data_IF_734215974970
#
_entry.id   IF_734215974970
#
_cell.length_a   1.000
_cell.length_b   1.000
_cell.length_c   1.000
_cell.angle_alpha   90.00
_cell.angle_beta   90.00
_cell.angle_gamma   90.00
#
_symmetry.space_group_name_H-M   'P 1'
#
loop_
_entity.id
_entity.type
_entity.pdbx_description
1 polymer ?
#
# COMPACT_ATOMS: atom_id res chain seq x y z
N UNK A 1 -9.76 -1.79 -7.55
CA UNK A 1 -9.49 -0.67 -8.88
C UNK A 1 -7.94 -0.12 -8.91
N UNK A 2 -7.61 0.24 -7.61
CA UNK A 2 -5.94 0.53 -8.13
C UNK A 2 -5.09 -0.18 -8.46
N UNK A 3 -4.52 -1.63 -8.38
CA UNK A 3 -3.66 -2.63 -8.87
C UNK A 3 -4.19 -2.96 -10.12
N UNK A 4 -5.48 -3.51 -10.08
CA UNK A 4 -6.24 -3.63 -11.61
C UNK A 4 -6.02 -3.02 -13.00
N UNK A 5 -6.23 -1.46 -13.06
CA UNK A 5 -6.18 -0.91 -14.18
C UNK A 5 -4.59 -0.96 -14.34
N UNK A 6 -3.71 -0.59 -13.14
CA UNK A 6 -2.37 -0.35 -14.06
C UNK A 6 -1.63 -1.81 -13.98
N UNK A 7 -2.50 -3.38 -14.08
CA UNK A 7 -1.90 -4.57 -14.09
C UNK A 7 -2.34 -4.94 -15.54
N UNK A 8 -3.41 -4.13 -16.49
CA UNK A 8 -3.58 -4.47 -17.68
C UNK A 8 -2.85 -3.30 -18.35
N UNK A 9 -2.50 -2.18 -18.00
CA UNK A 9 -1.47 -1.31 -18.82
C UNK A 9 -0.05 -2.24 -18.79
N UNK A 10 0.40 -2.70 -17.75
CA UNK A 10 1.45 -3.40 -17.67
C UNK A 10 1.62 -4.97 -18.26
N UNK A 11 0.38 -5.12 -18.49
CA UNK A 11 0.20 -6.89 -19.14
C UNK A 11 1.13 -7.29 -20.04
N UNK A 12 1.72 -6.61 -20.89
CA UNK A 12 2.88 -6.73 -22.30
C UNK A 12 3.87 -7.17 -21.28
N UNK A 13 4.03 -6.85 -20.53
CA UNK A 13 5.81 -7.20 -19.34
C UNK A 13 5.12 -7.56 -18.31
N UNK A 14 5.79 -9.26 -18.28
CA UNK A 14 5.08 -9.77 -16.71
C UNK A 14 5.89 -9.39 -15.04
N UNK A 15 7.38 -8.86 -15.59
CA UNK A 15 8.43 -8.20 -14.74
C UNK A 15 7.77 -7.33 -14.69
N UNK A 16 7.40 -5.99 -15.15
CA UNK A 16 6.80 -4.79 -14.88
C UNK A 16 5.75 -4.76 -14.04
N UNK A 17 4.68 -5.90 -14.31
CA UNK A 17 3.44 -5.95 -13.49
C UNK A 17 4.14 -6.58 -12.25
N UNK A 18 5.00 -7.52 -12.14
CA UNK A 18 5.01 -8.29 -10.61
C UNK A 18 5.49 -7.42 -10.10
N UNK A 19 6.99 -6.55 -10.32
CA UNK A 19 7.42 -5.13 -9.73
C UNK A 19 6.26 -4.32 -9.00
N UNK A 20 5.51 -3.54 -10.20
CA UNK A 20 4.47 -2.95 -9.76
C UNK A 20 3.33 -3.60 -8.20
N UNK A 21 3.00 -4.68 -8.58
CA UNK A 21 2.02 -5.48 -7.58
C UNK A 21 2.49 -6.01 -6.49
N UNK A 22 4.26 -6.03 -6.61
CA UNK A 22 5.42 -6.16 -5.20
C UNK A 22 5.10 -4.75 -4.75
N UNK A 23 5.20 -4.30 -4.95
CA UNK A 23 5.87 -2.64 -4.28
C UNK A 23 3.88 -2.17 -3.27
N UNK A 24 2.56 -2.42 -4.00
CA UNK A 24 1.29 -2.34 -3.29
C UNK A 24 1.10 -3.80 -2.07
N UNK A 25 1.29 -4.54 -2.69
CA UNK A 25 1.55 -5.89 -1.52
C UNK A 25 2.73 -5.78 -0.52
N UNK A 26 3.61 -4.88 -0.39
CA UNK A 26 4.49 -4.42 0.74
C UNK A 26 3.85 -3.73 1.41
N UNK A 27 3.41 -2.59 0.73
CA UNK A 27 3.10 -1.25 1.48
C UNK A 27 1.79 -2.33 2.32
N UNK A 28 1.06 -2.73 1.94
CA UNK A 28 -0.21 -3.54 2.57
C UNK A 28 -0.59 -4.55 3.50
N UNK A 29 0.56 -5.45 2.67
CA UNK A 29 0.20 -7.10 3.63
C UNK A 29 1.90 -7.49 4.31
N UNK A 30 2.77 -6.38 3.87
CA UNK A 30 4.04 -7.15 4.73
C UNK A 30 4.13 -7.27 6.11
N UNK A 31 4.71 -8.09 6.83
CA UNK A 31 4.14 -8.49 8.15
C UNK A 31 5.22 -7.21 8.39
N UNK A 32 6.41 -6.98 8.18
CA UNK A 32 7.46 -6.20 8.61
C UNK A 32 7.03 -4.67 7.72
N UNK A 33 6.00 -4.09 7.65
CA UNK A 33 5.79 -2.84 7.11
C UNK A 33 5.87 -1.72 8.26
N UNK A 34 5.57 -2.07 9.73
CA UNK A 34 5.96 -0.94 10.15
C UNK A 34 7.45 -0.32 10.18
N UNK A 35 8.40 -1.05 9.59
CA UNK A 35 9.56 -0.62 9.51
C UNK A 35 9.20 0.32 8.46
N UNK A 36 8.99 0.77 7.08
CA UNK A 36 9.13 1.44 6.51
C UNK A 36 7.63 2.10 5.87
N UNK A 37 6.65 1.91 6.91
CA UNK A 37 5.12 2.91 6.37
C UNK A 37 5.42 3.66 7.75
N UNK A 38 4.85 5.07 8.02
CA UNK A 38 4.92 5.88 8.83
C UNK A 38 2.95 6.49 8.49
N UNK A 39 2.33 6.57 9.30
CA UNK A 39 0.90 6.81 9.33
C UNK A 39 0.99 8.37 9.64
N UNK A 40 0.76 9.37 8.79
CA UNK A 40 0.51 10.57 9.24
C UNK A 40 -1.21 11.00 9.48
N UNK A 41 -1.65 10.49 8.92
CA UNK A 41 -3.30 11.30 9.20
C UNK A 41 -4.41 9.71 9.66
N UNK A 42 -5.09 9.98 10.11
CA UNK A 42 -6.36 9.20 10.90
C UNK A 42 -7.65 9.61 11.22
N UNK A 43 -8.78 9.23 10.66
CA UNK A 43 -9.83 9.48 10.82
C UNK A 43 -10.54 8.65 11.54
N UNK A 44 -12.04 9.01 12.62
CA UNK A 44 -12.58 7.99 13.47
C UNK A 44 -13.55 7.79 12.33
N UNK A 45 -13.76 6.12 12.40
CA UNK A 45 -14.49 5.40 11.39
C UNK A 45 -14.87 4.31 12.53
N UNK A 46 -15.81 4.66 13.30
CA UNK A 46 -16.69 3.60 14.13
C UNK A 46 -17.41 3.06 13.12
N UNK A 47 -17.17 1.48 12.69
CA UNK A 47 -17.76 0.68 12.37
C UNK A 47 -18.80 0.14 12.92
N UNK A 48 -18.82 -0.45 13.96
CA UNK A 48 -19.18 -0.97 15.32
C UNK A 48 -19.23 -0.29 16.40
N UNK A 49 -21.04 -0.20 16.56
CA UNK A 49 -21.35 0.49 17.43
C UNK A 49 -20.79 0.05 19.30
N UNK A 50 -19.96 1.09 19.95
CA UNK A 50 -19.43 0.75 21.01
C UNK A 50 -17.73 0.16 20.75
N UNK A 51 -17.38 -0.04 19.71
CA UNK A 51 -15.92 -0.13 19.16
C UNK A 51 -15.15 0.99 18.52
N UNK A 52 -14.33 1.71 18.97
CA UNK A 52 -13.69 2.78 18.45
C UNK A 52 -12.62 2.77 17.80
N UNK A 53 -12.94 2.37 16.19
CA UNK A 53 -11.80 2.83 15.10
C UNK A 53 -11.56 3.54 14.87
N UNK A 54 -10.50 3.35 13.75
CA UNK A 54 -9.47 4.64 13.14
C UNK A 54 -9.31 3.89 12.16
N UNK A 55 -9.61 4.98 10.62
CA UNK A 55 -8.88 4.68 9.45
C UNK A 55 -8.16 5.21 9.21
N UNK A 56 -6.71 4.96 8.64
CA UNK A 56 -5.67 5.28 7.93
C UNK A 56 -6.13 6.17 6.49
N UNK A 57 -5.74 6.97 6.59
CA UNK A 57 -6.36 8.41 5.67
C UNK A 57 -4.76 9.06 4.50
N UNK A 58 -3.73 8.34 5.21
CA UNK A 58 -2.31 8.98 4.78
C UNK A 58 -0.96 8.20 5.47
N UNK A 59 -0.44 7.62 5.08
CA UNK A 59 0.79 7.57 5.42
C UNK A 59 2.25 7.89 3.97
N UNK A 60 3.39 8.12 4.68
CA UNK A 60 4.43 7.87 3.99
C UNK A 60 5.22 6.75 3.80
N UNK A 61 5.67 6.48 2.43
CA UNK A 61 6.21 5.23 2.43
C UNK A 61 7.50 5.49 1.97
N UNK A 62 8.70 5.07 2.82
CA UNK A 62 10.25 5.14 2.59
C UNK A 62 10.69 3.55 2.06
N UNK A 63 11.32 3.59 0.81
CA UNK A 63 11.28 3.22 -0.11
C UNK A 63 13.24 3.49 -0.05
N UNK A 64 14.32 2.48 -0.75
CA UNK A 64 15.26 2.72 -1.19
C UNK A 64 15.44 2.68 -2.46
N UNK A 65 16.03 4.10 -2.99
CA UNK A 65 16.37 3.77 -4.03
C UNK A 65 16.53 3.59 -5.40
N UNK A 66 17.50 2.14 -5.44
CA UNK A 66 17.47 0.70 -5.79
C UNK A 66 16.55 0.02 -6.21
N UNK A 67 15.57 0.21 -5.37
CA UNK A 67 14.12 -0.52 -5.61
C UNK A 67 13.19 0.23 -6.55
N UNK A 68 13.52 1.32 -6.36
CA UNK A 68 12.31 2.13 -7.54
C UNK A 68 13.60 2.31 -8.74
N UNK A 69 14.50 2.70 -8.91
CA UNK A 69 15.10 2.64 -10.16
C UNK A 69 14.86 1.27 -10.73
#
# INVERSE_FOLDING_TARGET
LSVALSGTVLARCPSCARNFASLYCHNTCSPNQSLFINVTRVVNRTAVPGVPSVAVVEYQSFYRQHFAD
#
